data_IF_570923532442
#
_entry.id   IF_570923532442
#
_cell.length_a   1.000
_cell.length_b   1.000
_cell.length_c   1.000
_cell.angle_alpha   90.00
_cell.angle_beta   90.00
_cell.angle_gamma   90.00
#
_symmetry.space_group_name_H-M   'P 1'
#
loop_
_entity.id
_entity.type
_entity.pdbx_description
1 polymer ?
#
# COMPACT_ATOMS: atom_id res chain seq x y z
N UNK A 1 -12.75 7.26 -21.42
CA UNK A 1 -11.95 6.11 -21.03
C UNK A 1 -11.41 6.66 -19.36
N UNK A 2 -11.57 6.70 -18.05
CA UNK A 2 -10.82 6.96 -17.10
C UNK A 2 -9.55 6.40 -17.02
N UNK A 3 -8.44 7.63 -17.18
CA UNK A 3 -7.22 7.43 -17.37
C UNK A 3 -6.37 7.42 -15.66
N UNK A 4 -6.65 5.48 -15.51
CA UNK A 4 -6.17 5.32 -14.18
C UNK A 4 -4.85 5.70 -13.90
N UNK A 5 -4.58 6.42 -13.03
CA UNK A 5 -3.19 7.06 -12.57
C UNK A 5 -2.36 6.17 -11.97
N UNK A 6 -0.77 5.82 -12.11
CA UNK A 6 -0.58 4.79 -11.48
C UNK A 6 -0.19 5.61 -9.92
N UNK A 7 0.09 4.31 -9.06
CA UNK A 7 -0.12 4.85 -7.50
C UNK A 7 1.25 5.50 -7.72
N UNK A 8 1.42 6.52 -6.31
CA UNK A 8 2.52 7.26 -6.20
C UNK A 8 3.92 6.44 -5.69
N UNK A 9 4.87 6.86 -4.93
CA UNK A 9 5.89 6.19 -4.46
C UNK A 9 5.44 5.94 -2.89
N UNK A 10 4.77 6.94 -2.35
CA UNK A 10 4.08 6.39 -1.08
C UNK A 10 3.29 5.62 -1.16
N UNK A 11 2.00 5.90 -2.02
CA UNK A 11 1.11 4.72 -1.90
C UNK A 11 1.90 3.49 -2.48
N UNK A 12 2.85 2.86 -3.10
CA UNK A 12 3.37 1.73 -3.49
C UNK A 12 4.21 1.29 -2.29
N UNK A 13 4.77 1.69 -1.26
CA UNK A 13 5.07 1.50 0.21
C UNK A 13 3.71 1.10 1.03
N UNK A 14 3.27 1.86 0.59
CA UNK A 14 2.02 1.03 1.95
C UNK A 14 1.53 0.02 1.13
N UNK A 15 0.92 0.20 0.23
CA UNK A 15 0.35 -1.14 -0.73
C UNK A 15 1.53 -2.11 -0.68
N UNK A 16 2.74 -2.12 -0.75
CA UNK A 16 3.83 -3.71 0.01
C UNK A 16 3.34 -3.48 1.13
N UNK A 17 3.41 -3.00 2.09
CA UNK A 17 3.46 -3.20 3.60
C UNK A 17 2.10 -4.16 3.75
N UNK A 18 0.55 -3.79 2.75
CA UNK A 18 -0.39 -4.18 2.80
C UNK A 18 -0.34 -5.20 2.61
N UNK A 19 0.46 -5.94 1.21
CA UNK A 19 0.56 -7.27 1.05
C UNK A 19 1.62 -8.15 1.83
N UNK A 20 2.30 -7.36 2.77
CA UNK A 20 3.03 -7.71 3.81
C UNK A 20 2.10 -8.37 5.07
N UNK A 21 1.21 -8.54 5.10
CA UNK A 21 -0.22 -8.16 5.89
C UNK A 21 0.25 -7.16 7.36
N UNK A 22 1.32 -6.33 6.99
CA UNK A 22 0.93 -5.03 8.11
C UNK A 22 -0.35 -4.26 8.23
N UNK A 23 -0.43 -4.26 9.65
CA UNK A 23 -1.56 -3.06 10.14
C UNK A 23 -1.63 -1.75 9.62
N UNK A 24 -2.34 -1.15 9.88
CA UNK A 24 -2.49 0.52 9.50
C UNK A 24 -1.70 0.90 10.65
N UNK A 25 -1.45 1.00 11.92
CA UNK A 25 -0.30 1.10 12.88
C UNK A 25 1.03 0.71 12.61
N UNK A 26 1.22 -0.43 12.33
CA UNK A 26 2.44 -0.81 11.91
C UNK A 26 3.39 0.16 10.67
N UNK A 27 2.25 -0.14 9.60
CA UNK A 27 2.76 1.10 8.30
C UNK A 27 2.80 2.24 8.86
N UNK A 28 1.85 2.90 9.64
CA UNK A 28 2.09 4.13 10.27
C UNK A 28 3.58 4.39 10.78
N UNK A 29 3.75 3.31 11.64
CA UNK A 29 5.08 3.19 12.43
C UNK A 29 6.40 3.29 11.67
N UNK A 30 6.52 2.45 10.84
CA UNK A 30 7.31 2.23 9.69
C UNK A 30 8.18 3.14 8.74
N UNK A 31 6.79 4.15 8.20
CA UNK A 31 6.57 4.90 7.23
C UNK A 31 6.80 6.53 8.13
N UNK A 32 6.46 6.68 9.31
CA UNK A 32 6.84 8.03 9.61
C UNK A 32 5.59 8.80 9.84
N UNK A 33 4.34 8.30 9.54
CA UNK A 33 2.65 8.94 9.49
C UNK A 33 2.09 8.85 10.21
N UNK A 34 0.88 9.54 10.11
CA UNK A 34 -0.15 9.36 11.05
C UNK A 34 -1.06 7.94 10.36
N UNK A 35 -1.21 7.02 11.08
CA UNK A 35 -2.25 6.14 10.82
C UNK A 35 -3.55 6.51 10.05
N UNK A 36 -4.18 8.04 10.10
CA UNK A 36 -5.34 8.50 9.72
C UNK A 36 -4.35 8.55 8.31
N UNK A 37 -3.62 9.26 7.75
CA UNK A 37 -2.74 9.19 6.69
C UNK A 37 -2.28 8.05 5.96
N UNK A 38 -2.22 6.78 6.66
CA UNK A 38 -2.35 5.64 5.73
C UNK A 38 -3.33 5.37 5.36
N UNK A 39 -4.83 5.68 6.44
CA UNK A 39 -6.07 5.35 5.90
C UNK A 39 -6.36 5.97 4.41
N UNK A 40 -5.72 7.40 3.88
CA UNK A 40 -6.48 7.85 2.96
C UNK A 40 -5.78 7.12 2.05
N UNK A 41 -4.42 7.10 2.12
CA UNK A 41 -3.30 6.55 1.22
C UNK A 41 -4.02 5.14 0.63
N UNK A 42 -4.34 3.97 1.39
CA UNK A 42 -5.43 2.91 1.16
C UNK A 42 -6.96 3.60 0.43
N UNK A 43 -6.96 4.21 1.03
CA UNK A 43 -8.73 4.72 0.03
C UNK A 43 -8.16 5.41 -1.37
N UNK A 44 -7.58 5.79 -1.44
CA UNK A 44 -6.79 6.28 -2.69
C UNK A 44 -6.22 5.59 -3.85
N UNK A 45 -5.60 4.08 -2.83
CA UNK A 45 -5.08 3.04 -3.78
C UNK A 45 -6.13 1.88 -4.04
N UNK A 46 -7.28 2.29 -2.90
CA UNK A 46 -8.71 1.15 -3.71
C UNK A 46 -9.39 1.92 -4.72
N UNK A 47 -9.48 3.31 -4.94
CA UNK A 47 -9.94 4.05 -5.67
C UNK A 47 -9.27 4.08 -7.09
N UNK A 48 -8.05 3.85 -6.74
CA UNK A 48 -6.83 4.00 -8.20
C UNK A 48 -6.87 2.35 -8.48
N UNK A 49 -6.68 1.57 -8.20
CA UNK A 49 -6.59 0.66 -8.38
C UNK A 49 -8.20 -0.39 -9.08
N UNK A 50 -8.96 0.22 -8.47
CA UNK A 50 -10.54 -0.36 -8.37
C UNK A 50 -10.70 -1.16 -7.61
N UNK A 51 -9.96 -1.37 -6.38
CA UNK A 51 -10.24 -2.57 -5.63
C UNK A 51 -11.30 -2.79 -4.66
N UNK A 52 -12.04 -3.23 -3.94
CA UNK A 52 -12.79 -3.03 -2.92
C UNK A 52 -12.85 -3.38 -1.30
N UNK A 53 -12.05 -3.97 -1.13
CA UNK A 53 -10.76 -4.30 -0.24
C UNK A 53 -9.92 -4.23 0.16
N UNK A 54 -9.15 -3.79 1.55
CA UNK A 54 -7.59 -4.44 1.64
C UNK A 54 -7.19 -5.51 1.37
N UNK A 55 -7.82 -6.53 1.67
CA UNK A 55 -7.70 -7.88 1.24
C UNK A 55 -7.81 -7.85 -0.32
N UNK A 56 -8.21 -7.61 -0.80
CA UNK A 56 -8.00 -7.65 -2.61
C UNK A 56 -6.96 -6.92 -2.97
N UNK A 57 -6.49 -5.39 -2.29
CA UNK A 57 -5.30 -5.04 -2.41
C UNK A 57 -4.22 -5.71 -1.74
N UNK A 58 -4.68 -6.70 -1.28
CA UNK A 58 -3.27 -7.51 -0.88
C UNK A 58 -2.76 -8.17 -1.86
N UNK A 59 -4.17 -9.27 -2.59
CA UNK A 59 -3.59 -10.00 -3.38
C UNK A 59 -3.38 -9.86 -4.63
N UNK A 60 -4.01 -8.85 -4.68
CA UNK A 60 -4.21 -8.20 -6.39
C UNK A 60 -2.64 -8.04 -7.00
N UNK A 61 -2.01 -8.73 -8.29
CA UNK A 61 -1.37 -8.50 -8.66
C UNK A 61 -1.14 -7.28 -9.53
N UNK A 62 -0.30 -6.13 -8.88
CA UNK A 62 -0.07 -4.84 -9.21
C UNK A 62 1.72 -5.15 -9.85
N UNK A 63 2.20 -4.71 -10.95
CA UNK A 63 3.63 -4.31 -11.30
C UNK A 63 4.25 -3.52 -10.54
N UNK A 64 3.93 -2.63 -9.51
CA UNK A 64 4.22 -1.41 -8.86
C UNK A 64 5.20 -1.94 -7.82
N UNK A 65 5.16 -3.14 -7.26
CA UNK A 65 5.81 -3.69 -6.04
C UNK A 65 7.01 -4.24 -6.52
N UNK A 66 7.38 -4.27 -7.55
CA UNK A 66 8.74 -5.19 -7.96
C UNK A 66 10.31 -4.54 -7.60
N UNK A 67 10.47 -3.54 -6.60
CA UNK A 67 11.77 -3.15 -5.95
C UNK A 67 11.78 -3.12 -4.94
N UNK A 68 10.79 -3.06 -4.12
CA UNK A 68 10.98 -2.64 -2.58
C UNK A 68 11.51 -3.85 -2.35
N UNK A 69 11.95 -5.18 -2.67
CA UNK A 69 12.33 -6.16 -1.98
C UNK A 69 13.78 -6.09 -0.87
N UNK A 70 14.41 -5.86 -0.24
CA UNK A 70 14.63 -6.20 1.37
C UNK A 70 14.70 -5.11 2.09
N UNK A 71 13.95 -5.11 3.13
CA UNK A 71 14.07 -4.77 4.70
C UNK A 71 13.01 -5.28 5.18
N UNK A 72 13.02 -6.30 5.92
CA UNK A 72 12.54 -6.37 7.24
C UNK A 72 12.64 -7.81 8.08
N UNK A 73 13.80 -8.01 8.08
CA UNK A 73 14.57 -9.19 8.75
C UNK A 73 15.57 -8.62 10.21
N UNK A 74 14.94 -8.52 11.16
CA UNK A 74 15.35 -8.32 12.57
C UNK A 74 13.79 -8.58 13.18
N UNK A 75 13.88 -9.07 14.16
CA UNK A 75 15.02 -10.22 15.54
C UNK A 75 14.19 -11.09 15.67
#
# INVERSE_FOLDING_TARGET
>A
MSVRRPPSMREQEVLLRIRQGKTNKQIALELGISGFTVRDHVSALLKKLSASNRTELAIMETPYISRVCKKDSHE
#
